data_IF_783915995384
#
_entry.id   IF_783915995384
#
_cell.length_a   1.000
_cell.length_b   1.000
_cell.length_c   1.000
_cell.angle_alpha   90.00
_cell.angle_beta   90.00
_cell.angle_gamma   90.00
#
_symmetry.space_group_name_H-M   'P 1'
#
loop_
_entity.id
_entity.type
_entity.pdbx_description
1 polymer ?
#
# COMPACT_ATOMS: atom_id res chain seq x y z
N UNK A 1 16.52 2.17 -6.98
CA UNK A 1 15.55 2.85 -6.46
C UNK A 1 14.55 1.89 -5.18
N UNK A 2 14.35 2.25 -4.01
CA UNK A 2 14.02 1.89 -2.54
C UNK A 2 12.34 2.17 -2.52
N UNK A 3 11.40 1.20 -2.28
CA UNK A 3 9.88 1.25 -1.63
C UNK A 3 9.54 1.31 -0.75
N UNK A 4 9.10 1.72 0.52
CA UNK A 4 8.83 0.99 1.31
C UNK A 4 6.76 1.53 1.87
N UNK A 5 6.54 0.42 1.73
CA UNK A 5 5.03 0.48 2.01
C UNK A 5 4.77 0.19 3.50
N UNK A 6 3.00 1.03 3.81
CA UNK A 6 2.25 -0.09 4.94
C UNK A 6 0.94 0.51 5.23
N UNK A 7 0.14 -0.44 5.31
CA UNK A 7 -1.02 -0.12 5.90
C UNK A 7 -2.02 -0.16 6.85
N UNK A 8 -2.86 0.72 7.27
CA UNK A 8 -3.96 0.59 8.49
C UNK A 8 -4.95 0.31 7.91
N UNK A 9 -5.66 -0.70 8.84
CA UNK A 9 -6.83 -1.08 8.12
C UNK A 9 -7.48 -1.19 9.86
N UNK A 10 -9.11 -0.74 9.36
CA UNK A 10 -10.01 -1.35 10.46
C UNK A 10 -11.21 -2.25 10.65
N UNK A 11 -10.70 -3.17 11.12
CA UNK A 11 -11.57 -4.70 10.98
C UNK A 11 -13.50 -4.20 10.96
N UNK A 12 -13.46 -3.08 11.85
CA UNK A 12 -15.27 -2.96 12.44
C UNK A 12 -15.74 -1.81 11.15
N UNK A 13 -15.03 -1.46 10.58
CA UNK A 13 -15.07 -0.25 9.92
C UNK A 13 -15.13 -0.26 8.58
N UNK A 14 -13.91 -1.08 7.94
CA UNK A 14 -13.66 -1.23 6.92
C UNK A 14 -12.77 -0.40 6.35
N UNK A 15 -13.10 0.60 7.09
CA UNK A 15 -11.70 1.70 7.02
C UNK A 15 -10.37 1.57 6.43
N UNK A 16 -9.59 2.03 5.45
CA UNK A 16 -8.35 1.44 5.14
C UNK A 16 -7.48 2.67 4.99
N UNK A 17 -6.26 2.92 4.91
CA UNK A 17 -5.21 3.89 4.47
C UNK A 17 -3.66 3.21 4.55
N UNK A 18 -3.22 3.51 3.52
CA UNK A 18 -2.15 3.49 3.36
C UNK A 18 -0.56 4.50 3.07
N UNK A 19 0.33 4.56 3.56
CA UNK A 19 1.69 5.47 3.00
C UNK A 19 2.73 4.54 1.76
N UNK A 20 3.20 5.53 1.53
CA UNK A 20 4.73 5.11 0.39
C UNK A 20 5.74 6.00 1.07
N UNK A 21 6.92 5.41 1.23
CA UNK A 21 8.23 6.08 1.47
C UNK A 21 9.15 5.66 0.20
N UNK A 22 9.34 6.62 -0.95
CA UNK A 22 10.27 5.93 -2.08
C UNK A 22 11.45 6.85 -2.04
N UNK A 23 12.61 6.33 -1.97
CA UNK A 23 13.82 6.66 -1.87
C UNK A 23 14.62 6.20 -3.22
N UNK A 24 15.33 7.19 -3.61
CA UNK A 24 16.05 7.34 -4.86
C UNK A 24 17.43 8.13 -4.38
N UNK A 25 18.57 8.04 -5.20
CA UNK A 25 19.22 8.91 -5.14
C UNK A 25 19.33 10.69 -4.87
N UNK A 26 18.75 11.05 -5.77
CA UNK A 26 18.32 12.00 -6.14
C UNK A 26 17.66 13.21 -5.11
N UNK A 27 16.22 11.76 -4.56
CA UNK A 27 15.40 12.62 -4.04
C UNK A 27 14.55 11.35 -2.81
N UNK A 28 13.54 12.09 -1.85
CA UNK A 28 12.79 11.48 -1.04
C UNK A 28 11.42 11.80 -1.50
N UNK A 29 10.64 10.93 -1.90
CA UNK A 29 8.91 10.93 -2.13
C UNK A 29 8.31 10.23 -1.17
N UNK A 30 7.24 10.71 -0.76
CA UNK A 30 6.69 10.12 0.44
C UNK A 30 4.95 10.98 0.16
N UNK A 31 4.17 9.92 0.23
CA UNK A 31 2.51 9.64 -0.26
C UNK A 31 1.85 9.46 0.82
N UNK A 32 0.85 9.44 1.58
CA UNK A 32 -0.55 8.88 2.02
C UNK A 32 -1.73 8.76 1.25
N UNK A 33 -2.55 7.92 1.38
CA UNK A 33 -3.83 8.25 0.28
C UNK A 33 -4.59 7.11 1.36
N UNK A 34 -6.15 7.44 0.49
CA UNK A 34 -6.75 6.25 0.85
C UNK A 34 -6.78 5.03 -0.53
N UNK A 35 -7.46 3.72 -0.10
CA UNK A 35 -7.34 3.35 -1.24
C UNK A 35 -8.64 3.37 -2.47
N UNK A 36 -8.83 3.16 -3.28
CA UNK A 36 -9.74 3.43 -4.84
C UNK A 36 -10.70 2.10 -4.57
N UNK A 37 -10.12 1.23 -4.04
CA UNK A 37 -10.90 -0.27 -4.02
C UNK A 37 -11.53 -0.16 -2.72
N UNK A 38 -12.27 -1.29 -2.64
CA UNK A 38 -12.91 -2.12 -1.16
C UNK A 38 -11.68 -3.04 -0.78
N UNK A 39 -11.59 -2.86 0.98
CA UNK A 39 -10.21 -3.87 1.43
C UNK A 39 -11.30 -4.21 2.57
N UNK A 40 -10.96 -5.19 2.36
CA UNK A 40 -11.83 -6.46 3.38
C UNK A 40 -11.16 -7.04 4.61
N UNK A 41 -9.98 -7.39 4.37
CA UNK A 41 -8.83 -8.01 5.06
C UNK A 41 -7.69 -6.81 5.13
N UNK A 42 -6.83 -7.41 6.06
CA UNK A 42 -5.47 -6.49 6.35
C UNK A 42 -4.53 -6.96 5.26
N UNK A 43 -4.35 -7.69 4.94
CA UNK A 43 -3.56 -8.43 3.89
C UNK A 43 -4.04 -8.04 2.71
N UNK A 44 -5.06 -7.88 2.14
CA UNK A 44 -5.54 -6.71 1.01
C UNK A 44 -4.83 -5.17 1.21
N UNK A 45 -5.03 -4.86 2.56
CA UNK A 45 -4.86 -3.14 2.29
C UNK A 45 -3.23 -3.53 2.14
N UNK A 46 -2.17 -4.18 2.38
CA UNK A 46 -0.94 -4.57 2.70
C UNK A 46 -0.41 -4.55 0.80
N UNK A 47 -1.27 -5.18 0.99
CA UNK A 47 -0.74 -5.83 -1.02
C UNK A 47 -1.31 -4.78 -1.70
N UNK A 48 -2.25 -3.79 -1.53
CA UNK A 48 -2.41 -2.79 -2.36
C UNK A 48 -1.76 -1.63 -2.14
N UNK A 49 -1.54 -1.16 -1.34
CA UNK A 49 -0.47 -0.64 -0.29
C UNK A 49 1.07 -0.63 -1.73
N UNK A 50 1.53 -1.73 -1.10
CA UNK A 50 2.87 -2.40 -2.12
C UNK A 50 2.56 -1.94 -3.57
N UNK A 51 1.38 -2.20 -4.01
CA UNK A 51 1.13 -2.14 -6.09
C UNK A 51 0.83 -0.47 -5.62
N UNK A 52 0.29 0.19 -5.21
CA UNK A 52 0.80 1.35 -4.89
C UNK A 52 2.08 2.18 -5.19
N UNK A 53 2.70 1.62 -4.18
CA UNK A 53 3.89 2.35 -4.22
C UNK A 53 5.05 1.78 -5.17
N UNK A 54 4.63 0.49 -5.81
CA UNK A 54 5.13 0.33 -6.84
C UNK A 54 4.76 0.99 -8.02
N UNK A 55 3.39 0.85 -8.47
CA UNK A 55 3.06 2.44 -9.57
C UNK A 55 3.20 3.59 -9.78
N UNK A 56 3.34 4.31 -8.06
CA UNK A 56 3.60 5.64 -7.88
C UNK A 56 5.15 5.85 -8.02
N UNK A 57 6.10 4.48 -7.87
CA UNK A 57 7.68 4.84 -8.15
C UNK A 57 7.76 4.96 -9.60
N UNK A 58 7.14 3.78 -10.38
CA UNK A 58 6.81 3.64 -12.23
C UNK A 58 6.59 4.97 -12.39
N UNK A 59 6.01 5.65 -12.18
CA UNK A 59 4.84 6.86 -12.87
C UNK A 59 6.15 8.30 -12.18
N UNK A 60 6.26 8.47 -11.25
CA UNK A 60 7.33 9.81 -11.33
C UNK A 60 8.58 10.10 -11.42
N UNK A 61 9.01 9.04 -11.49
CA UNK A 61 10.68 9.00 -12.03
C UNK A 61 10.82 8.31 -12.90
N UNK A 62 9.88 8.15 -14.03
CA UNK A 62 10.60 8.01 -15.69
C UNK A 62 11.64 6.91 -15.54
N UNK A 63 11.39 6.36 -15.28
CA UNK A 63 12.74 4.98 -14.94
C UNK A 63 12.63 4.20 -16.40
N UNK A 64 13.78 4.38 -16.38
CA UNK A 64 13.83 3.46 -17.96
C UNK A 64 14.34 2.40 -18.54
N UNK A 65 13.92 1.41 -19.14
CA UNK A 65 14.03 0.14 -19.28
C UNK A 65 15.84 -0.44 -18.37
N UNK A 66 15.47 -1.73 -17.74
CA UNK A 66 16.78 -2.06 -16.99
C UNK A 66 16.49 -1.62 -15.58
N UNK A 67 15.91 -0.34 -14.64
CA UNK A 67 15.70 -0.36 -14.31
C UNK A 67 15.19 -1.26 -12.27
N UNK A 68 16.10 -1.14 -11.68
CA UNK A 68 15.36 -1.61 -10.33
C UNK A 68 14.70 -1.47 -9.56
N UNK A 69 13.64 -1.75 -9.36
CA UNK A 69 12.77 -1.42 -7.66
C UNK A 69 12.99 -1.97 -7.17
N UNK A 70 12.93 -1.85 -5.80
CA UNK A 70 13.14 -3.05 -4.61
C UNK A 70 12.06 -2.51 -3.97
N UNK A 71 11.10 -3.72 -3.53
CA UNK A 71 10.13 -2.57 -2.79
C UNK A 71 9.87 -3.60 -1.54
N UNK A 72 9.80 -2.87 -0.41
CA UNK A 72 9.80 -3.97 0.80
C UNK A 72 8.18 -3.72 1.76
N UNK A 73 7.76 -5.06 2.23
CA UNK A 73 6.44 -4.85 2.93
C UNK A 73 6.86 -5.84 4.03
N UNK A 74 6.08 -5.92 4.93
CA UNK A 74 6.24 -6.73 6.32
C UNK A 74 5.77 -7.71 6.21
N UNK A 75 4.38 -8.06 5.14
CA UNK A 75 3.52 -8.79 4.90
C UNK A 75 4.18 -10.01 3.72
N UNK A 76 3.95 -10.90 3.68
CA UNK A 76 5.05 -12.28 2.82
C UNK A 76 3.39 -12.40 2.04
N UNK A 77 2.20 -12.46 2.75
CA UNK A 77 0.99 -12.68 1.75
C UNK A 77 1.13 -11.65 0.42
N UNK A 78 1.33 -10.67 0.78
CA UNK A 78 1.52 -9.45 0.14
C UNK A 78 2.73 -9.39 -1.31
N UNK A 79 3.50 -9.84 -0.48
CA UNK A 79 4.92 -10.22 -1.14
C UNK A 79 4.38 -11.31 -2.42
N UNK A 80 4.12 -12.56 -1.90
CA UNK A 80 3.74 -13.71 -2.51
C UNK A 80 2.59 -13.48 -3.54
N UNK A 81 1.31 -12.49 -3.40
CA UNK A 81 0.59 -12.34 -4.43
C UNK A 81 1.23 -11.39 -5.50
N UNK A 82 2.28 -10.33 -4.75
CA UNK A 82 2.53 -9.26 -6.31
C UNK A 82 3.52 -10.17 -7.48
N UNK A 83 3.84 -11.04 -6.82
CA UNK A 83 5.11 -12.42 -7.33
C UNK A 83 4.70 -13.45 -8.17
N UNK A 84 3.26 -13.44 -7.87
CA UNK A 84 2.51 -14.48 -8.47
C UNK A 84 2.88 -15.65 -7.79
N UNK A 85 2.96 -16.09 -6.57
CA UNK A 85 3.36 -17.09 -5.59
C UNK A 85 2.12 -17.35 -5.08
N UNK A 86 2.11 -18.72 -4.45
CA UNK A 86 0.76 -19.19 -3.33
C UNK A 86 -0.59 -19.85 -4.44
N UNK A 87 -1.21 -19.51 -3.14
CA UNK A 87 -3.06 -19.37 -3.96
C UNK A 87 -2.86 -18.59 -4.54
N UNK A 88 -4.25 -18.48 -6.08
CA UNK A 88 -5.12 -17.48 -6.42
C UNK A 88 -5.46 -16.57 -5.60
N UNK A 89 -5.50 -15.65 -5.81
CA UNK A 89 -6.14 -14.25 -4.72
C UNK A 89 -7.53 -14.18 -5.42
N UNK A 90 -8.29 -13.17 -4.69
CA UNK A 90 -9.56 -12.99 -5.22
C UNK A 90 -9.97 -12.35 -6.37
N UNK A 91 -10.74 -12.02 -7.02
CA UNK A 91 -10.31 -10.95 -8.29
C UNK A 91 -10.13 -9.72 -8.34
N UNK A 92 -9.97 -8.85 -7.17
CA UNK A 92 -10.11 -7.70 -7.01
C UNK A 92 -8.12 -7.70 -6.81
N UNK A 93 -7.74 -8.48 -6.23
CA UNK A 93 -5.79 -8.70 -5.52
C UNK A 93 -5.45 -8.97 -7.00
N UNK A 94 -5.97 -10.44 -7.81
CA UNK A 94 -5.93 -10.50 -9.06
C UNK A 94 -5.52 -9.36 -10.19
N UNK A 95 -6.49 -8.67 -10.39
CA UNK A 95 -6.70 -7.59 -10.80
C UNK A 95 -4.92 -6.47 -10.58
N UNK A 96 -4.82 -6.06 -9.63
CA UNK A 96 -3.83 -5.64 -8.52
C UNK A 96 -2.50 -6.14 -9.06
N UNK A 97 -2.42 -7.50 -8.84
CA UNK A 97 -1.23 -7.90 -8.99
C UNK A 97 -0.65 -7.99 -10.80
N UNK A 98 -1.99 -8.11 -11.59
CA UNK A 98 -1.90 -8.38 -13.04
C UNK A 98 -1.40 -6.42 -13.54
N UNK A 99 -2.24 -5.47 -13.27
CA UNK A 99 -1.69 -4.35 -13.59
C UNK A 99 -0.25 -3.78 -12.99
N UNK A 100 0.49 -4.16 -11.85
CA UNK A 100 1.65 -4.18 -11.31
C UNK A 100 2.34 -4.93 -12.15
N UNK A 101 2.14 -5.79 -12.69
CA UNK A 101 3.33 -7.06 -13.94
C UNK A 101 3.56 -6.01 -15.20
N UNK A 102 1.60 -5.73 -15.56
CA UNK A 102 1.73 -5.36 -16.42
C UNK A 102 2.79 -4.01 -16.75
N UNK A 103 2.50 -3.03 -15.66
CA UNK A 103 3.00 -2.05 -15.96
C UNK A 103 4.68 -2.17 -15.77
N UNK A 104 5.29 -2.97 -15.27
CA UNK A 104 6.93 -3.45 -15.08
C UNK A 104 7.27 -3.76 -16.10
N UNK A 105 6.40 -4.81 -17.13
CA UNK A 105 6.89 -5.54 -17.91
C UNK A 105 6.82 -4.58 -19.26
N UNK A 106 5.65 -3.22 -19.35
CA UNK A 106 5.62 -2.59 -20.26
C UNK A 106 6.56 -1.53 -20.21
N UNK A 107 7.74 -1.48 -19.26
CA UNK A 107 8.65 -0.74 -18.72
C UNK A 107 10.26 -0.87 -19.12
N UNK A 108 9.97 -2.06 -18.79
CA UNK A 108 11.27 -3.51 -18.81
C UNK A 108 11.75 -3.06 -17.76
N UNK A 109 11.18 -2.56 -16.68
CA UNK A 109 11.79 -2.70 -15.06
C UNK A 109 11.71 -3.88 -14.26
N UNK A 110 12.64 -3.87 -13.55
CA UNK A 110 12.73 -5.40 -12.73
C UNK A 110 12.31 -4.62 -11.40
N UNK A 111 11.28 -5.91 -10.26
CA UNK A 111 11.28 -5.78 -9.34
C UNK A 111 11.80 -6.64 -8.49
N UNK A 112 12.14 -6.11 -7.63
CA UNK A 112 12.84 -7.05 -6.16
C UNK A 112 12.13 -6.49 -5.12
N UNK A 113 10.99 -7.87 -4.53
CA UNK A 113 10.31 -7.78 -3.39
C UNK A 113 10.98 -8.35 -2.34
N UNK A 114 11.34 -7.71 -1.12
CA UNK A 114 12.14 -7.74 0.03
C UNK A 114 11.17 -8.05 1.31
N UNK A 115 10.97 -9.06 1.77
CA UNK A 115 10.72 -9.16 3.45
C UNK A 115 11.29 -8.61 4.51
N UNK A 116 10.46 -7.13 5.29
CA UNK A 116 10.98 -6.83 6.11
C UNK A 116 10.58 -7.44 7.60
N UNK A 117 11.03 -7.78 8.80
CA UNK A 117 10.30 -7.39 9.68
C UNK A 117 9.55 -6.27 10.50
N UNK A 118 8.26 -6.56 10.68
CA UNK A 118 6.99 -5.75 11.49
C UNK A 118 7.62 -5.23 12.94
N UNK A 119 7.87 -4.12 12.74
CA UNK A 119 8.07 -3.61 13.98
C UNK A 119 7.68 -4.03 15.37
N UNK A 120 8.62 -4.98 15.86
CA UNK A 120 8.30 -5.50 17.56
C UNK A 120 9.54 -4.63 18.11
N UNK A 121 9.19 -3.27 18.57
CA UNK A 121 9.74 -2.28 19.09
C UNK A 121 10.97 -1.66 18.58
N UNK A 122 11.79 -1.30 19.79
CA UNK A 122 12.56 0.27 19.44
C UNK A 122 13.64 -0.33 18.62
N UNK A 123 14.18 -0.27 17.44
CA UNK A 123 15.20 -0.26 16.97
C UNK A 123 15.70 0.81 16.67
N UNK A 124 16.88 1.49 16.71
CA UNK A 124 17.31 2.62 16.16
C UNK A 124 17.99 2.82 14.93
N UNK A 125 17.51 2.22 13.89
CA UNK A 125 17.80 2.33 12.84
C UNK A 125 17.43 3.08 12.25
N UNK A 126 17.88 3.61 10.76
CA UNK A 126 17.36 4.31 10.00
C UNK A 126 15.97 3.97 9.26
N UNK A 127 15.84 2.65 8.95
CA UNK A 127 14.80 1.93 8.79
C UNK A 127 13.45 2.05 9.35
N UNK A 128 13.91 2.28 10.88
CA UNK A 128 12.84 2.71 11.95
C UNK A 128 11.75 4.06 11.72
N UNK A 129 12.61 5.18 11.20
CA UNK A 129 11.75 6.20 11.12
C UNK A 129 11.42 5.99 9.67
N UNK A 130 11.33 5.29 8.69
CA UNK A 130 10.55 5.09 7.38
C UNK A 130 9.85 4.62 8.00
N UNK A 131 9.67 3.32 8.48
CA UNK A 131 8.76 2.72 8.85
C UNK A 131 7.43 3.53 9.61
N UNK A 132 7.87 3.93 10.64
CA UNK A 132 6.79 4.84 11.85
C UNK A 132 6.40 6.06 10.57
N UNK A 133 7.49 6.53 10.19
CA UNK A 133 6.32 7.35 9.08
C UNK A 133 5.50 6.90 8.31
N UNK A 134 5.48 5.93 7.85
CA UNK A 134 4.55 5.17 7.26
C UNK A 134 3.65 4.49 7.78
N UNK A 135 3.59 4.14 8.98
CA UNK A 135 2.50 3.33 10.27
C UNK A 135 1.83 4.39 10.29
N UNK A 136 2.53 5.87 10.88
CA UNK A 136 2.08 6.95 11.29
C UNK A 136 0.93 7.57 10.42
N UNK A 137 1.55 7.77 9.59
CA UNK A 137 0.70 8.28 8.32
C UNK A 137 -0.46 7.33 6.97
N UNK A 138 -0.24 6.29 7.75
CA UNK A 138 -1.35 5.35 7.08
C UNK A 138 -2.45 5.29 8.12
N UNK A 139 -2.26 5.58 9.18
CA UNK A 139 -3.13 5.44 10.72
C UNK A 139 -3.90 6.54 10.54
N UNK A 140 -3.17 7.92 9.93
CA UNK A 140 -4.02 9.76 9.90
C UNK A 140 -5.06 8.74 8.73
N UNK A 141 -4.54 8.35 7.48
CA UNK A 141 -5.89 8.33 6.21
C UNK A 141 -6.99 7.39 7.10
N UNK A 142 -6.39 6.08 7.63
CA UNK A 142 -7.68 4.97 7.91
C UNK A 142 -8.29 5.79 8.80
N UNK A 143 -8.08 6.69 9.67
CA UNK A 143 -8.85 7.33 10.70
C UNK A 143 -9.88 8.31 10.15
N UNK A 144 -9.26 8.70 9.12
CA UNK A 144 -10.20 10.35 8.40
C UNK A 144 -11.37 9.32 7.39
N UNK A 145 -11.05 8.23 7.07
CA UNK A 145 -12.13 7.39 5.87
C UNK A 145 -13.00 6.26 7.28
N UNK A 146 -12.54 6.18 8.60
CA UNK A 146 -12.92 5.57 8.98
C UNK A 146 -14.37 6.57 9.79
N UNK A 147 -14.26 8.34 10.08
CA UNK A 147 -14.58 9.49 10.51
C UNK A 147 -15.48 9.54 9.14
N UNK A 148 -15.16 9.31 8.19
CA UNK A 148 -16.01 9.64 6.99
C UNK A 148 -16.84 8.67 6.90
N UNK A 149 -17.07 7.38 6.89
CA UNK A 149 -18.22 6.29 6.94
C UNK A 149 -18.97 6.09 8.08
N UNK A 150 -18.48 6.33 9.38
CA UNK A 150 -19.87 7.10 10.61
C UNK A 150 -20.59 8.29 10.02
N UNK A 151 -19.78 9.00 9.44
CA UNK A 151 -20.68 10.31 8.87
C UNK A 151 -21.75 9.72 7.76
N UNK A 152 -21.50 9.22 7.20
CA UNK A 152 -22.45 8.89 6.18
C UNK A 152 -23.34 8.26 6.80
N UNK A 153 -23.38 7.03 7.59
CA UNK A 153 -24.23 6.47 8.43
C UNK A 153 -25.29 6.63 9.34
N UNK A 154 -25.16 7.94 9.98
CA UNK A 154 -25.38 8.99 10.53
C UNK A 154 -26.81 10.12 9.63
N UNK A 155 -26.50 10.14 8.46
CA UNK A 155 -26.87 10.85 7.09
C UNK A 155 -28.13 10.20 6.40
N UNK A 156 -28.01 9.04 6.80
CA UNK A 156 -28.76 8.30 6.12
C UNK A 156 -29.96 7.58 6.57
N UNK A 157 -30.51 8.34 7.63
CA UNK A 157 -31.40 8.24 8.77
C UNK A 157 -33.24 9.25 8.36
N UNK A 158 -32.70 10.03 7.75
CA UNK A 158 -33.73 11.36 7.47
C UNK A 158 -34.65 11.55 6.17
N UNK A 159 -34.65 10.88 5.48
CA UNK A 159 -35.28 10.84 4.28
C UNK A 159 -36.48 9.03 4.10
N UNK A 160 -36.94 9.77 5.06
CA UNK A 160 -39.32 9.64 4.87
C UNK A 160 -40.04 9.05 5.98
N UNK A 161 -40.31 10.66 6.13
CA UNK A 161 -42.01 10.59 6.37
C UNK A 161 -42.08 11.62 5.53
N UNK A 162 -43.79 11.47 5.08
CA UNK A 162 -44.74 12.63 4.01
C UNK A 162 -45.41 13.48 4.86
#
# INVERSE_FOLDING_TARGET
>A
MTVFTDASFCHKTKAAGFAVWIKTDACTLRHAGAFKIDINEAWEAETAALANGICAALGKLDMKAGGLVVAASDCLRAIDIIEGRGGQPGKAMRKVRDHVRGELKARGVELRLKHVKAHKGKSAGPRHAVNEWCDGAAKVVMRERRAANSNVRTGSSDAGVA
#
